data_IF_207000552086
#
_entry.id   IF_207000552086
#
_cell.length_a   1.000
_cell.length_b   1.000
_cell.length_c   1.000
_cell.angle_alpha   90.00
_cell.angle_beta   90.00
_cell.angle_gamma   90.00
#
_symmetry.space_group_name_H-M   'P 1'
#
loop_
_entity.id
_entity.type
_entity.pdbx_description
1 polymer ?
#
# COMPACT_ATOMS: atom_id res chain seq x y z
N UNK A 1 -4.12 -17.82 -26.39
CA UNK A 1 -3.22 -19.23 -25.77
C UNK A 1 -3.84 -18.71 -24.28
N UNK A 2 -3.90 -17.78 -23.09
CA UNK A 2 -3.66 -17.51 -21.81
C UNK A 2 -5.33 -17.48 -20.78
N UNK A 3 -6.63 -17.89 -21.57
CA UNK A 3 -7.53 -18.12 -21.05
C UNK A 3 -8.22 -19.29 -21.01
N UNK A 4 -6.96 -20.45 -21.40
CA UNK A 4 -7.13 -21.93 -20.88
C UNK A 4 -6.74 -22.72 -20.27
N UNK A 5 -5.43 -21.55 -19.11
CA UNK A 5 -5.13 -22.12 -18.01
C UNK A 5 -5.99 -21.44 -16.98
N UNK A 6 -6.62 -20.46 -17.06
CA UNK A 6 -7.33 -19.47 -15.90
C UNK A 6 -8.78 -20.93 -15.57
N UNK A 7 -9.55 -21.08 -16.68
CA UNK A 7 -10.33 -22.56 -16.95
C UNK A 7 -9.78 -23.82 -16.41
N UNK A 8 -8.76 -23.92 -17.09
CA UNK A 8 -7.90 -25.41 -16.11
C UNK A 8 -7.60 -25.39 -14.50
N UNK A 9 -7.08 -24.17 -14.44
CA UNK A 9 -6.91 -23.82 -12.64
C UNK A 9 -8.43 -23.82 -12.23
N UNK A 10 -9.30 -23.48 -12.43
CA UNK A 10 -10.52 -23.07 -11.79
C UNK A 10 -11.10 -24.61 -11.88
N UNK A 11 -11.33 -25.58 -12.53
CA UNK A 11 -11.66 -26.76 -12.53
C UNK A 11 -10.77 -27.49 -11.62
N UNK A 12 -9.59 -27.40 -11.48
CA UNK A 12 -8.72 -28.09 -10.59
C UNK A 12 -9.09 -28.22 -9.14
N UNK A 13 -9.09 -26.67 -9.11
CA UNK A 13 -9.93 -26.06 -7.82
C UNK A 13 -11.32 -26.78 -7.74
N UNK A 14 -11.96 -26.64 -8.40
CA UNK A 14 -13.42 -27.88 -8.15
C UNK A 14 -13.02 -28.93 -8.07
N UNK A 15 -12.49 -29.73 -8.65
CA UNK A 15 -12.19 -31.34 -8.68
C UNK A 15 -12.05 -31.77 -7.11
N UNK A 16 -10.97 -30.65 -6.42
CA UNK A 16 -10.53 -31.10 -5.17
C UNK A 16 -11.18 -30.80 -4.02
N UNK A 17 -12.65 -30.01 -4.46
CA UNK A 17 -13.43 -30.40 -3.72
C UNK A 17 -14.82 -31.09 -3.93
N UNK A 18 -14.51 -32.34 -4.80
CA UNK A 18 -15.63 -33.22 -4.79
C UNK A 18 -14.97 -34.49 -4.36
N UNK A 19 -13.88 -34.74 -3.95
CA UNK A 19 -13.42 -35.63 -3.23
C UNK A 19 -13.56 -35.23 -1.60
N UNK A 20 -13.52 -34.08 -1.25
CA UNK A 20 -13.12 -33.47 0.32
C UNK A 20 -14.69 -33.36 1.10
N UNK A 21 -16.22 -33.94 0.13
CA UNK A 21 -16.93 -34.31 0.65
C UNK A 21 -17.32 -35.59 2.00
N UNK A 22 -16.57 -36.18 1.81
CA UNK A 22 -16.68 -37.40 2.65
C UNK A 22 -15.76 -38.09 3.87
N UNK A 23 -16.07 -36.95 5.16
CA UNK A 23 -15.68 -37.33 6.41
C UNK A 23 -16.44 -35.87 7.06
N UNK A 24 -17.14 -36.61 8.58
CA UNK A 24 -17.65 -35.93 9.43
C UNK A 24 -17.15 -34.57 10.05
N UNK A 25 -16.22 -34.53 10.29
CA UNK A 25 -15.51 -32.88 10.94
C UNK A 25 -15.37 -31.89 10.69
N UNK A 26 -16.34 -30.94 11.46
CA UNK A 26 -16.58 -29.80 11.12
C UNK A 26 -16.01 -29.02 12.46
N UNK A 27 -14.62 -28.78 12.01
CA UNK A 27 -13.94 -27.67 12.85
C UNK A 27 -14.44 -26.01 13.16
N UNK A 28 -15.12 -25.62 11.94
CA UNK A 28 -15.97 -23.91 12.63
C UNK A 28 -16.80 -24.59 12.81
N UNK A 29 -17.73 -24.57 13.93
CA UNK A 29 -18.62 -24.44 14.96
C UNK A 29 -19.22 -23.22 15.48
N UNK A 30 -18.04 -22.28 15.94
CA UNK A 30 -17.72 -20.44 16.62
C UNK A 30 -18.52 -19.59 15.16
N UNK A 31 -19.51 -19.41 15.73
CA UNK A 31 -19.87 -17.62 15.18
C UNK A 31 -18.68 -16.59 14.84
N UNK A 32 -18.11 -16.95 16.15
CA UNK A 32 -17.41 -15.41 16.68
C UNK A 32 -16.07 -15.43 16.89
N UNK A 33 -15.10 -14.95 16.38
CA UNK A 33 -13.20 -15.07 16.31
C UNK A 33 -12.79 -13.72 16.69
N UNK A 34 -12.07 -13.33 17.74
CA UNK A 34 -11.18 -12.75 18.05
C UNK A 34 -10.00 -12.87 18.30
N UNK A 35 -8.95 -11.96 17.56
CA UNK A 35 -7.75 -12.16 17.37
C UNK A 35 -6.85 -10.99 17.06
N UNK A 36 -5.62 -11.13 16.92
CA UNK A 36 -4.23 -10.27 16.49
C UNK A 36 -3.99 -10.19 15.33
N UNK A 37 -3.30 -9.52 14.35
CA UNK A 37 -3.19 -9.40 13.28
C UNK A 37 -1.31 -9.12 13.00
N UNK A 38 -0.69 -9.44 12.15
CA UNK A 38 0.74 -8.85 11.48
C UNK A 38 0.79 -8.88 10.42
N UNK A 39 1.34 -8.08 10.20
CA UNK A 39 1.80 -7.80 8.65
C UNK A 39 3.34 -6.93 7.90
N UNK A 40 3.09 -6.82 6.40
CA UNK A 40 3.70 -6.16 5.84
C UNK A 40 2.64 -5.96 4.39
N UNK A 41 3.12 -4.29 4.10
CA UNK A 41 2.60 -3.99 3.53
C UNK A 41 3.53 -3.38 2.49
N UNK A 42 3.10 -3.02 1.29
CA UNK A 42 3.60 -2.54 -0.37
C UNK A 42 3.03 -1.36 -0.63
N UNK A 43 3.46 -0.33 -0.86
CA UNK A 43 2.56 1.07 -1.49
C UNK A 43 3.45 1.12 -2.30
N UNK A 44 2.33 1.66 -3.76
CA UNK A 44 2.42 2.60 -4.90
C UNK A 44 1.85 3.70 -5.17
N UNK A 45 2.11 4.74 -5.20
CA UNK A 45 1.13 5.98 -5.99
C UNK A 45 1.35 5.53 -7.10
N UNK A 46 -0.46 5.53 -7.58
CA UNK A 46 -0.58 5.89 -8.93
C UNK A 46 -1.24 7.07 -9.37
N UNK A 47 -0.76 7.62 -10.28
CA UNK A 47 -0.53 8.95 -10.76
C UNK A 47 -2.04 9.09 -11.90
N UNK A 48 -2.40 10.23 -10.98
CA UNK A 48 -3.69 10.74 -12.04
C UNK A 48 -2.90 12.11 -12.96
N UNK A 49 -2.33 13.07 -12.22
CA UNK A 49 -2.17 14.22 -12.34
C UNK A 49 -0.40 14.83 -12.20
N UNK A 50 0.15 15.09 -12.99
CA UNK A 50 1.46 14.97 -12.41
C UNK A 50 2.15 16.95 -12.45
N UNK A 51 2.21 17.33 -11.34
CA UNK A 51 2.72 18.82 -11.27
C UNK A 51 4.46 19.18 -11.44
N UNK A 52 4.88 20.04 -12.04
CA UNK A 52 6.00 20.94 -12.02
C UNK A 52 5.94 22.58 -11.64
N UNK A 53 6.97 22.98 -11.12
CA UNK A 53 7.29 24.54 -10.93
C UNK A 53 7.65 24.86 -12.05
N UNK A 54 8.58 23.98 -12.48
CA UNK A 54 9.18 24.51 -13.81
C UNK A 54 8.40 24.23 -15.15
N UNK A 55 8.05 25.23 -15.93
CA UNK A 55 7.45 25.11 -17.22
C UNK A 55 8.51 24.41 -17.76
N UNK A 56 7.72 23.37 -18.74
CA UNK A 56 8.62 22.88 -19.71
C UNK A 56 8.13 23.65 -20.80
N UNK A 57 9.12 24.11 -21.16
CA UNK A 57 9.72 25.21 -23.13
C UNK A 57 9.22 23.84 -23.62
N UNK A 58 8.86 24.16 -24.92
CA UNK A 58 8.90 22.76 -25.99
C UNK A 58 10.00 22.21 -26.25
N UNK A 59 11.64 22.93 -25.90
CA UNK A 59 12.42 22.57 -26.07
C UNK A 59 13.17 21.58 -25.33
N UNK A 60 12.56 21.84 -23.73
CA UNK A 60 13.16 20.97 -22.91
C UNK A 60 11.97 19.77 -22.51
N UNK A 61 11.04 19.32 -23.19
CA UNK A 61 10.01 18.73 -23.51
C UNK A 61 10.68 16.89 -22.95
N UNK A 62 12.03 17.05 -23.60
CA UNK A 62 12.91 15.29 -23.89
C UNK A 62 13.60 15.58 -22.29
N UNK A 63 12.62 14.55 -21.20
CA UNK A 63 13.43 13.64 -20.48
C UNK A 63 13.79 14.18 -19.27
N UNK A 64 14.26 15.45 -19.03
CA UNK A 64 14.84 15.81 -17.94
C UNK A 64 14.31 16.41 -16.73
N UNK A 65 12.89 16.48 -16.59
CA UNK A 65 12.08 16.98 -15.13
C UNK A 65 11.05 16.30 -14.82
N UNK A 66 11.53 14.52 -15.25
CA UNK A 66 9.97 14.04 -15.01
C UNK A 66 10.61 12.70 -13.53
N UNK A 67 9.13 13.08 -12.41
CA UNK A 67 9.70 12.38 -11.31
C UNK A 67 9.01 11.03 -11.79
N UNK A 68 9.69 10.43 -11.49
CA UNK A 68 10.01 8.95 -11.39
C UNK A 68 9.37 8.52 -10.09
N UNK A 69 8.55 7.64 -9.93
CA UNK A 69 7.75 6.54 -8.69
C UNK A 69 8.73 5.52 -8.60
N UNK A 70 9.04 4.79 -7.05
CA UNK A 70 9.48 3.71 -7.19
C UNK A 70 8.14 2.21 -8.00
N UNK A 71 8.85 1.18 -7.86
CA UNK A 71 8.05 0.28 -7.76
C UNK A 71 7.59 -0.35 -6.64
N UNK A 72 6.35 -1.38 -6.69
CA UNK A 72 5.82 -1.24 -5.41
C UNK A 72 6.23 -2.43 -4.20
N UNK A 73 7.16 -3.07 -4.96
CA UNK A 73 8.19 -3.46 -3.29
C UNK A 73 9.15 -3.10 -3.07
N UNK A 74 9.42 -1.96 -3.50
CA UNK A 74 10.58 -1.61 -2.85
C UNK A 74 11.09 -1.17 -1.84
N UNK A 75 9.59 -0.71 -0.70
CA UNK A 75 9.25 -0.46 0.75
C UNK A 75 8.53 -1.18 1.72
N UNK A 76 9.04 -1.89 2.45
CA UNK A 76 8.03 -2.70 3.14
C UNK A 76 7.69 -1.85 4.38
N UNK A 77 6.06 -1.44 4.84
CA UNK A 77 5.18 -0.71 5.86
C UNK A 77 5.15 -2.15 6.85
N UNK A 78 4.97 -1.52 7.83
CA UNK A 78 4.33 -2.62 9.13
C UNK A 78 3.41 -2.29 9.16
N UNK A 79 1.94 -3.60 9.46
CA UNK A 79 0.94 -3.94 10.07
C UNK A 79 0.66 -4.54 11.25
N UNK A 80 0.07 -4.00 12.20
CA UNK A 80 -0.52 -4.35 13.30
C UNK A 80 -1.37 -4.49 13.78
N UNK A 81 -2.40 -4.86 14.32
CA UNK A 81 -3.86 -4.50 14.72
C UNK A 81 -5.05 -6.16 15.36
N UNK A 82 -5.75 -5.68 15.41
CA UNK A 82 -6.80 -6.79 16.07
C UNK A 82 -7.49 -7.20 14.92
N UNK A 83 -8.35 -8.21 15.07
CA UNK A 83 -8.93 -9.22 14.34
C UNK A 83 -10.61 -9.26 14.66
N UNK A 84 -11.60 -8.95 14.27
CA UNK A 84 -13.23 -9.21 14.64
C UNK A 84 -13.39 -10.46 13.32
N UNK A 85 -14.38 -11.58 13.78
CA UNK A 85 -15.27 -11.90 12.74
C UNK A 85 -16.24 -12.40 12.87
N UNK A 86 -17.24 -12.08 12.09
CA UNK A 86 -18.72 -12.77 12.53
C UNK A 86 -19.09 -13.67 11.45
N UNK A 87 -19.02 -15.18 11.59
CA UNK A 87 -19.59 -16.06 10.54
C UNK A 87 -21.31 -15.84 10.53
N UNK A 88 -21.72 -16.10 9.73
CA UNK A 88 -23.62 -15.48 9.41
C UNK A 88 -23.77 -17.23 8.49
N UNK A 89 -23.03 -18.01 8.28
CA UNK A 89 -23.30 -19.17 7.48
C UNK A 89 -21.90 -19.74 8.14
N UNK A 90 -21.69 -21.31 7.70
CA UNK A 90 -20.23 -21.94 7.48
C UNK A 90 -19.46 -21.62 6.49
N UNK A 91 -19.66 -20.69 5.94
CA UNK A 91 -19.08 -20.48 4.72
C UNK A 91 -18.98 -19.10 4.25
N UNK A 92 -19.95 -18.12 4.84
CA UNK A 92 -19.86 -16.35 5.18
C UNK A 92 -19.87 -15.86 6.27
N UNK A 93 -18.83 -15.74 6.22
CA UNK A 93 -18.47 -13.97 7.27
C UNK A 93 -18.28 -12.83 7.14
N UNK A 94 -18.31 -11.94 7.97
CA UNK A 94 -17.63 -10.72 7.86
C UNK A 94 -16.82 -10.33 8.74
N UNK A 95 -15.42 -9.69 8.17
CA UNK A 95 -14.14 -9.73 9.21
C UNK A 95 -13.93 -7.92 8.74
N UNK A 96 -13.81 -7.73 10.19
CA UNK A 96 -12.90 -6.32 10.54
C UNK A 96 -11.96 -6.55 11.44
N UNK A 97 -10.37 -6.24 10.53
CA UNK A 97 -9.61 -5.54 11.18
C UNK A 97 -8.49 -4.64 11.15
N UNK A 98 -9.44 -3.86 12.33
CA UNK A 98 -8.59 -2.48 12.45
C UNK A 98 -7.17 -2.55 12.96
N UNK A 99 -6.15 -2.17 12.31
CA UNK A 99 -4.77 -1.83 12.45
C UNK A 99 -4.20 -0.74 12.54
N UNK A 100 -2.64 -0.65 13.36
CA UNK A 100 -2.04 0.57 12.53
C UNK A 100 -1.24 0.22 11.40
N UNK A 101 -1.07 1.13 10.31
CA UNK A 101 -0.26 0.55 9.23
C UNK A 101 0.42 1.86 8.90
N UNK A 102 1.74 1.54 8.63
CA UNK A 102 2.66 2.56 7.83
C UNK A 102 2.83 1.62 6.16
N UNK A 103 2.59 3.32 5.66
CA UNK A 103 3.00 3.47 4.04
C UNK A 103 4.18 3.57 3.69
N UNK A 104 4.84 2.95 2.68
CA UNK A 104 6.09 3.87 2.18
C UNK A 104 6.19 3.61 1.28
N UNK A 105 6.68 4.89 0.10
CA UNK A 105 7.08 4.69 -1.24
C UNK A 105 8.17 6.06 -1.39
N UNK A 106 8.59 5.83 -2.74
CA UNK A 106 9.80 6.69 -2.94
C UNK A 106 9.23 7.44 -3.82
N UNK A 107 10.15 8.79 -4.77
CA UNK A 107 9.90 8.76 -5.92
C UNK A 107 11.18 9.75 -5.87
N UNK A 108 11.66 10.15 -7.23
CA UNK A 108 13.19 10.84 -7.92
C UNK A 108 12.70 11.77 -8.65
N UNK A 109 13.00 13.31 -8.42
CA UNK A 109 13.13 14.53 -9.30
C UNK A 109 14.63 14.41 -10.49
N UNK A 110 14.46 14.15 -10.81
CA UNK A 110 15.61 14.81 -11.38
C UNK A 110 16.17 15.77 -12.46
N UNK A 111 17.15 17.15 -12.18
CA UNK A 111 17.50 18.02 -12.95
C UNK A 111 18.76 18.07 -13.86
N UNK A 112 18.63 18.49 -14.73
CA UNK A 112 19.36 18.70 -15.50
C UNK A 112 20.03 20.30 -16.28
N UNK A 113 21.13 20.92 -16.37
CA UNK A 113 21.04 22.41 -16.31
C UNK A 113 22.40 22.59 -17.26
N UNK A 114 21.93 23.17 -18.34
CA UNK A 114 23.34 23.54 -19.02
C UNK A 114 23.53 24.89 -19.16
N UNK A 115 24.81 25.33 -18.63
CA UNK A 115 25.14 26.30 -18.67
C UNK A 115 26.06 26.93 -19.85
N UNK A 116 24.88 27.60 -21.59
CA UNK A 116 25.13 27.90 -22.54
C UNK A 116 26.61 28.92 -22.47
N UNK A 117 26.97 29.61 -21.63
CA UNK A 117 28.20 30.80 -21.15
C UNK A 117 29.02 29.84 -20.81
N UNK A 118 29.49 29.14 -19.99
CA UNK A 118 30.74 28.39 -19.10
C UNK A 118 30.18 27.52 -19.82
N UNK A 119 29.91 26.28 -20.24
CA UNK A 119 29.40 24.96 -21.23
C UNK A 119 29.95 24.24 -19.84
N UNK A 120 29.18 24.61 -18.73
CA UNK A 120 29.02 23.86 -17.61
C UNK A 120 27.41 22.73 -17.19
N UNK A 121 27.65 21.98 -17.07
CA UNK A 121 26.62 20.55 -16.77
C UNK A 121 26.20 20.61 -14.96
N UNK A 122 25.44 20.97 -14.73
CA UNK A 122 24.99 20.93 -13.15
C UNK A 122 23.86 20.10 -13.62
N UNK A 123 24.09 18.69 -12.60
CA UNK A 123 23.02 17.49 -12.13
C UNK A 123 22.41 18.21 -10.90
N UNK A 124 21.34 17.66 -10.82
CA UNK A 124 20.35 17.77 -9.07
C UNK A 124 19.87 16.62 -9.16
N UNK A 125 19.90 15.73 -7.83
CA UNK A 125 19.28 14.73 -8.11
C UNK A 125 18.37 14.42 -6.39
N UNK A 126 16.92 14.43 -6.35
CA UNK A 126 16.45 14.80 -5.28
C UNK A 126 15.69 13.42 -4.99
N UNK A 127 16.18 12.42 -3.98
CA UNK A 127 15.46 11.19 -3.69
C UNK A 127 14.15 11.69 -2.49
N UNK A 128 13.10 11.70 -3.09
CA UNK A 128 11.83 11.90 -1.68
C UNK A 128 11.62 10.78 -1.29
N UNK A 129 11.93 10.36 0.01
CA UNK A 129 11.19 8.99 0.91
C UNK A 129 9.97 9.59 1.58
N UNK A 130 8.66 9.00 1.36
CA UNK A 130 7.40 9.51 2.03
C UNK A 130 7.01 8.17 2.84
N UNK A 131 6.46 8.52 4.55
CA UNK A 131 6.43 7.29 5.18
C UNK A 131 4.88 8.10 5.89
N UNK A 132 3.70 7.45 5.59
CA UNK A 132 2.46 7.72 5.98
C UNK A 132 2.18 6.83 6.95
N UNK A 133 1.31 7.01 8.07
CA UNK A 133 0.74 6.21 9.14
C UNK A 133 -0.37 6.49 9.47
N UNK A 134 -1.35 5.05 9.32
CA UNK A 134 -2.47 5.43 9.25
C UNK A 134 -3.26 4.45 10.34
N UNK A 135 -4.21 4.88 10.96
CA UNK A 135 -5.30 4.33 11.65
C UNK A 135 -6.38 3.08 10.88
N UNK A 136 -6.56 1.85 10.26
CA UNK A 136 -6.89 1.36 9.22
C UNK A 136 -8.41 0.76 9.70
N UNK A 137 -9.33 0.83 9.44
CA UNK A 137 -10.86 0.06 9.80
C UNK A 137 -11.16 -0.69 8.62
N UNK A 138 -10.72 -1.76 7.76
CA UNK A 138 -11.70 -2.48 6.96
C UNK A 138 -12.91 -3.07 7.32
N UNK A 139 -13.93 -3.14 6.29
CA UNK A 139 -14.82 -3.95 6.43
C UNK A 139 -15.20 -5.02 5.39
N UNK A 140 -14.74 -6.22 5.19
CA UNK A 140 -14.54 -7.20 4.52
C UNK A 140 -15.78 -8.51 4.27
N UNK A 141 -16.25 -8.50 3.34
CA UNK A 141 -17.48 -9.71 3.43
C UNK A 141 -16.17 -10.99 3.36
N UNK A 142 -16.05 -12.13 3.84
CA UNK A 142 -15.55 -13.42 3.46
C UNK A 142 -16.17 -14.38 3.12
N UNK A 143 -15.92 -14.97 2.19
CA UNK A 143 -16.18 -16.42 1.50
C UNK A 143 -15.13 -17.49 1.83
N UNK A 144 -15.17 -18.42 2.41
CA UNK A 144 -14.72 -19.33 2.86
C UNK A 144 -14.71 -20.73 2.00
N UNK A 145 -14.10 -21.70 1.65
CA UNK A 145 -15.08 -22.70 0.32
C UNK A 145 -14.64 -23.87 0.97
N UNK A 146 -14.31 -24.14 2.30
CA UNK A 146 -14.20 -25.21 3.22
C UNK A 146 -14.48 -24.92 4.70
N UNK A 147 -15.25 -25.58 5.14
CA UNK A 147 -15.44 -25.71 6.68
C UNK A 147 -14.69 -27.14 7.07
N UNK A 148 -13.52 -27.32 6.92
CA UNK A 148 -12.85 -28.04 7.64
C UNK A 148 -11.88 -27.07 7.97
N UNK A 149 -10.25 -28.22 8.32
CA UNK A 149 -9.37 -27.76 9.18
C UNK A 149 -8.75 -26.65 8.06
N UNK A 150 -8.16 -27.16 6.86
CA UNK A 150 -7.66 -25.77 6.37
C UNK A 150 -9.12 -25.45 5.35
N UNK A 151 -9.02 -23.89 5.13
CA UNK A 151 -10.11 -23.50 4.25
C UNK A 151 -9.68 -22.38 3.31
N UNK A 152 -9.16 -22.51 2.44
CA UNK A 152 -9.07 -21.24 1.30
C UNK A 152 -10.41 -20.31 1.44
N UNK A 153 -9.96 -18.92 1.37
CA UNK A 153 -11.17 -17.85 1.49
C UNK A 153 -10.40 -16.77 0.05
N UNK A 154 -11.62 -16.39 -0.14
CA UNK A 154 -11.54 -15.24 -1.20
C UNK A 154 -11.96 -14.19 0.29
N UNK A 155 -11.66 -12.54 -0.05
CA UNK A 155 -12.86 -11.49 0.80
C UNK A 155 -12.87 -10.29 0.06
N UNK A 156 -13.78 -9.25 -0.06
CA UNK A 156 -13.84 -8.16 -0.44
C UNK A 156 -14.87 -7.32 0.33
N UNK A 157 -14.53 -5.77 0.11
CA UNK A 157 -14.79 -4.82 0.93
C UNK A 157 -14.40 -3.45 0.92
N UNK A 158 -14.52 -2.79 1.77
CA UNK A 158 -14.56 -1.72 1.65
C UNK A 158 -13.13 -1.51 3.08
N UNK A 159 -12.19 0.16 2.84
CA UNK A 159 -11.38 -0.06 4.57
C UNK A 159 -11.79 1.12 4.56
N UNK A 160 -11.62 2.12 5.79
CA UNK A 160 -11.72 3.69 5.96
C UNK A 160 -10.04 3.60 6.87
N UNK A 161 -9.20 4.51 6.50
CA UNK A 161 -8.20 5.02 6.52
C UNK A 161 -8.04 6.22 7.03
N UNK A 162 -7.55 6.53 8.36
CA UNK A 162 -7.15 7.85 8.73
C UNK A 162 -5.59 8.00 9.20
N UNK A 163 -5.07 9.03 8.19
CA UNK A 163 -3.52 9.42 8.57
C UNK A 163 -3.57 9.90 9.36
N UNK A 164 -2.50 9.75 10.72
CA UNK A 164 -2.25 10.17 11.94
C UNK A 164 -1.06 11.77 11.74
N UNK A 165 0.10 10.57 11.06
CA UNK A 165 1.20 11.38 11.07
C UNK A 165 2.01 11.20 9.69
N UNK A 166 2.55 11.83 8.87
CA UNK A 166 3.35 11.73 7.69
C UNK A 166 4.37 12.30 7.31
N UNK A 167 5.27 11.73 7.14
CA UNK A 167 6.78 12.56 7.20
C UNK A 167 7.35 12.19 5.38
N UNK A 168 8.21 13.16 4.90
CA UNK A 168 9.00 12.89 3.86
C UNK A 168 10.31 13.27 4.28
N UNK A 169 11.25 12.36 3.55
CA UNK A 169 12.77 12.76 3.80
C UNK A 169 13.57 12.67 2.59
N UNK A 170 14.28 13.79 2.77
CA UNK A 170 14.49 14.27 0.89
C UNK A 170 16.18 13.97 1.02
N UNK A 171 16.97 13.41 0.46
CA UNK A 171 18.22 12.95 0.21
C UNK A 171 18.66 14.01 -1.27
N UNK A 172 19.50 14.75 -1.06
CA UNK A 172 20.03 15.73 -1.93
C UNK A 172 21.17 15.11 -2.67
N UNK A 173 21.52 14.66 -3.98
CA UNK A 173 23.24 14.19 -4.11
C UNK A 173 23.01 15.58 -5.72
N UNK A 174 24.18 16.19 -4.97
CA UNK A 174 24.62 17.56 -5.86
C UNK A 174 26.15 16.58 -6.92
N UNK A 175 25.99 16.59 -8.10
CA UNK A 175 26.81 16.10 -8.65
C UNK A 175 27.22 17.82 -9.67
N UNK A 176 27.97 18.35 -9.44
CA UNK A 176 28.68 19.60 -10.26
C UNK A 176 29.50 19.03 -11.30
N UNK A 177 29.57 18.31 -12.76
CA UNK A 177 31.14 18.15 -13.06
C UNK A 177 31.77 19.27 -13.99
N UNK A 178 32.43 19.76 -12.71
CA UNK A 178 34.05 20.03 -13.30
C UNK A 178 35.03 19.32 -13.02
N UNK A 179 35.12 18.86 -14.23
CA UNK A 179 35.68 17.81 -15.04
C UNK A 179 37.35 17.34 -14.35
N UNK A 180 37.08 17.48 -12.75
CA UNK A 180 38.14 16.54 -12.17
C UNK A 180 37.51 16.01 -10.24
N UNK A 181 36.52 16.85 -9.95
CA UNK A 181 36.26 16.24 -8.85
C UNK A 181 34.47 15.88 -8.21
N UNK A 182 34.41 14.59 -8.37
CA UNK A 182 33.32 14.50 -8.16
C UNK A 182 32.89 14.49 -6.67
N UNK A 183 32.35 15.60 -6.18
CA UNK A 183 32.25 15.59 -4.36
C UNK A 183 30.64 15.12 -4.40
N UNK A 184 30.57 14.63 -4.37
CA UNK A 184 28.45 13.53 -3.93
C UNK A 184 29.01 13.82 -2.57
N UNK A 185 28.17 15.36 -2.42
CA UNK A 185 27.31 15.61 -0.88
C UNK A 185 25.99 15.32 -0.69
N UNK A 186 26.01 14.07 -0.13
CA UNK A 186 24.67 13.85 0.26
C UNK A 186 23.97 14.47 1.81
N UNK A 187 23.01 15.43 1.95
CA UNK A 187 22.23 15.79 2.96
C UNK A 187 20.96 15.31 2.65
N UNK A 188 20.02 15.19 4.26
CA UNK A 188 19.68 14.37 4.29
C UNK A 188 18.59 15.45 5.05
N UNK A 189 17.24 15.59 4.95
CA UNK A 189 16.07 16.82 5.49
C UNK A 189 15.00 15.62 5.45
N UNK A 190 14.22 15.75 6.90
CA UNK A 190 13.38 15.51 7.38
C UNK A 190 12.08 16.63 7.31
N UNK A 191 10.64 16.22 7.03
CA UNK A 191 9.98 17.43 6.70
C UNK A 191 8.54 16.46 7.49
N UNK A 192 7.74 17.37 7.77
CA UNK A 192 6.47 17.03 8.36
C UNK A 192 5.53 17.38 7.17
N UNK A 193 4.45 16.34 7.17
CA UNK A 193 3.70 16.51 5.26
C UNK A 193 2.26 16.52 5.67
N UNK A 194 1.67 15.91 7.42
CA UNK A 194 0.50 15.42 7.45
C UNK A 194 -0.16 16.80 7.20
N UNK A 195 -0.25 18.00 7.12
CA UNK A 195 -1.61 18.75 6.42
C UNK A 195 -1.54 19.04 4.55
N UNK A 196 -0.18 18.02 4.38
CA UNK A 196 -0.57 18.02 2.57
C UNK A 196 -1.50 17.11 2.27
N UNK A 197 -1.99 15.80 3.27
CA UNK A 197 -2.86 14.97 2.72
C UNK A 197 -4.30 14.57 3.35
N UNK A 198 -5.12 14.59 2.46
CA UNK A 198 -6.32 14.12 2.96
C UNK A 198 -6.33 12.55 4.07
N UNK A 199 -6.67 13.68 4.95
CA UNK A 199 -6.23 12.92 6.50
C UNK A 199 -7.48 11.70 6.40
N UNK A 200 -8.38 11.37 5.73
CA UNK A 200 -9.69 10.68 5.81
C UNK A 200 -9.46 10.14 3.99
N UNK A 201 -9.33 8.55 4.06
CA UNK A 201 -9.27 8.05 2.83
C UNK A 201 -10.05 6.81 2.61
N UNK A 202 -10.51 6.35 1.20
CA UNK A 202 -11.85 4.96 1.57
C UNK A 202 -10.69 4.35 0.33
N UNK A 203 -10.46 2.72 0.59
CA UNK A 203 -10.19 1.93 -0.43
C UNK A 203 -10.77 0.90 -0.39
N UNK A 204 -11.13 0.31 -1.76
CA UNK A 204 -11.54 -0.58 -2.35
C UNK A 204 -10.66 -1.69 -1.58
N UNK A 205 -10.78 -3.47 -1.27
CA UNK A 205 -10.39 -4.10 -0.61
C UNK A 205 -10.97 -5.41 -1.22
N UNK A 206 -9.72 -5.88 -2.15
CA UNK A 206 -9.72 -7.39 -2.90
C UNK A 206 -8.57 -8.72 -2.10
N UNK A 207 -9.13 -9.72 -1.92
CA UNK A 207 -8.00 -10.37 -1.13
C UNK A 207 -8.18 -11.77 -1.14
N UNK A 208 -7.11 -12.70 -0.83
CA UNK A 208 -7.20 -13.89 -0.43
C UNK A 208 -6.56 -14.75 -0.30
N UNK A 209 -6.77 -15.91 0.82
CA UNK A 209 -5.75 -16.42 1.43
C UNK A 209 -5.84 -17.89 2.22
N UNK A 210 -5.73 -18.65 3.30
CA UNK A 210 -5.72 -19.57 3.58
C UNK A 210 -6.19 -19.85 4.93
N UNK A 211 -6.97 -20.56 5.80
CA UNK A 211 -6.76 -20.58 7.15
C UNK A 211 -7.08 -22.08 7.75
N UNK A 212 -6.37 -22.14 8.60
CA UNK A 212 -6.19 -23.18 9.62
C UNK A 212 -6.92 -23.28 10.85
N UNK A 213 -8.15 -24.06 10.73
CA UNK A 213 -9.45 -24.40 12.08
C UNK A 213 -8.68 -25.20 13.16
N UNK A 214 -8.43 -25.05 14.42
CA UNK A 214 -8.45 -25.79 15.46
C UNK A 214 -9.66 -25.47 16.34
N UNK A 215 -9.69 -26.61 17.39
CA UNK A 215 -11.08 -26.10 18.60
C UNK A 215 -10.63 -24.90 19.29
N UNK A 216 -9.76 -24.80 19.68
CA UNK A 216 -8.89 -23.68 20.64
C UNK A 216 -8.40 -22.46 19.46
N UNK A 217 -8.52 -22.53 18.60
CA UNK A 217 -7.93 -21.18 18.05
C UNK A 217 -7.87 -21.48 16.42
N UNK A 218 -7.40 -20.47 15.95
CA UNK A 218 -7.16 -20.31 14.25
C UNK A 218 -6.12 -19.90 14.10
N UNK A 219 -5.90 -20.00 12.37
CA UNK A 219 -4.64 -19.22 11.88
C UNK A 219 -4.51 -19.17 10.51
N UNK A 220 -4.27 -17.76 10.43
CA UNK A 220 -4.73 -17.39 9.22
C UNK A 220 -3.98 -16.76 8.43
N UNK A 221 -3.24 -16.75 6.85
CA UNK A 221 -2.58 -16.32 5.95
C UNK A 221 -3.17 -15.69 4.72
N UNK A 222 -3.25 -14.28 5.07
CA UNK A 222 -4.18 -13.47 3.46
C UNK A 222 -2.92 -12.74 2.80
N UNK A 223 -3.19 -12.46 1.54
CA UNK A 223 -2.70 -11.26 0.53
C UNK A 223 -4.05 -10.56 0.01
N UNK A 224 -3.84 -8.88 0.44
CA UNK A 224 -4.95 -8.41 -0.07
C UNK A 224 -4.15 -7.07 -0.70
N UNK A 225 -5.14 -7.17 -1.78
CA UNK A 225 -4.94 -5.64 -2.59
C UNK A 225 -5.93 -4.90 -2.19
N UNK A 226 -5.04 -3.21 -2.25
CA UNK A 226 -5.95 -2.22 -1.92
C UNK A 226 -5.98 -1.39 -2.42
N UNK A 227 -7.09 -0.41 -3.26
CA UNK A 227 -6.86 0.73 -4.22
C UNK A 227 -7.67 2.01 -3.34
N UNK A 228 -6.81 3.20 -3.38
CA UNK A 228 -7.51 4.15 -2.83
C UNK A 228 -8.70 4.74 -3.52
N UNK A 229 -10.17 5.16 -3.23
CA UNK A 229 -10.53 5.45 -4.01
C UNK A 229 -10.74 7.28 -4.06
N UNK A 230 -9.85 7.54 -2.99
CA UNK A 230 -9.61 9.18 -2.93
C UNK A 230 -8.29 9.90 -3.44
N UNK A 231 -7.89 10.75 -3.81
CA UNK A 231 -6.94 11.29 -3.59
C UNK A 231 -5.85 11.45 -2.51
N UNK A 232 -5.01 11.14 -2.46
CA UNK A 232 -4.09 10.76 -1.35
C UNK A 232 -3.67 12.71 -0.04
N UNK A 233 -3.50 13.47 -1.68
CA UNK A 233 -2.89 14.28 -1.85
C UNK A 233 -4.27 15.59 -1.55
N UNK A 234 -4.36 16.54 -0.30
CA UNK A 234 -5.21 17.59 -0.42
C UNK A 234 -4.67 18.68 -1.94
N UNK A 235 -6.06 18.87 -2.65
CA UNK A 235 -5.51 19.85 -3.55
C UNK A 235 -5.37 21.51 -3.38
N UNK A 236 -5.92 21.50 -2.18
CA UNK A 236 -6.00 23.10 -1.64
C UNK A 236 -4.59 23.26 -1.32
N UNK A 237 -3.79 22.48 -0.54
CA UNK A 237 -2.58 22.28 0.37
C UNK A 237 -1.48 22.14 -0.32
N UNK A 238 -1.74 21.52 -1.88
CA UNK A 238 -0.60 21.15 -2.84
C UNK A 238 0.42 22.34 -2.92
N UNK A 239 -0.09 24.05 -2.93
CA UNK A 239 0.13 25.06 -3.37
C UNK A 239 0.55 25.49 -2.03
N UNK A 240 0.74 25.27 -0.79
CA UNK A 240 0.10 26.14 0.36
C UNK A 240 1.96 26.49 0.71
N UNK A 241 2.29 27.45 1.52
CA UNK A 241 2.98 28.51 1.88
C UNK A 241 4.18 27.11 2.27
N UNK A 242 4.42 26.15 1.76
CA UNK A 242 5.81 25.45 2.64
C UNK A 242 7.03 25.41 1.47
N UNK A 243 7.03 26.53 1.27
CA UNK A 243 7.98 27.85 0.50
C UNK A 243 9.47 26.80 0.57
N UNK A 244 10.09 25.68 1.73
CA UNK A 244 11.13 25.22 1.58
C UNK A 244 10.98 24.47 0.39
N UNK A 245 10.10 23.77 0.26
CA UNK A 245 10.38 22.72 -0.36
C UNK A 245 10.19 22.56 -1.68
N UNK A 246 9.40 23.78 -2.16
CA UNK A 246 9.39 23.93 -3.57
C UNK A 246 10.24 24.96 -4.13
N UNK A 247 11.15 26.03 -3.30
CA UNK A 247 11.94 26.67 -3.69
C UNK A 247 13.19 25.64 -3.06
N UNK A 248 13.66 25.23 -2.44
CA UNK A 248 14.45 24.23 -2.48
C UNK A 248 15.01 23.67 -3.12
N UNK A 249 13.89 22.49 -3.38
CA UNK A 249 14.14 21.29 -3.64
C UNK A 249 13.05 21.03 -5.02
N UNK A 250 12.01 22.26 -5.63
CA UNK A 250 11.83 22.09 -6.85
C UNK A 250 10.36 20.82 -6.66
N UNK A 251 9.96 21.25 -5.79
CA UNK A 251 9.45 19.95 -5.27
C UNK A 251 7.58 20.17 -5.13
N UNK A 252 6.61 19.99 -6.07
CA UNK A 252 5.35 19.73 -5.59
C UNK A 252 4.39 18.51 -5.79
N UNK A 253 4.10 18.02 -4.98
CA UNK A 253 3.35 17.20 -4.99
C UNK A 253 2.28 16.86 -6.10
N UNK A 254 2.46 15.87 -6.92
CA UNK A 254 1.37 15.06 -7.72
C UNK A 254 -0.19 14.10 -6.78
N UNK A 255 -1.02 14.53 -8.18
CA UNK A 255 -2.00 13.95 -7.45
C UNK A 255 -1.96 12.42 -7.81
N UNK A 256 -2.33 11.75 -7.00
CA UNK A 256 -1.94 10.28 -6.91
C UNK A 256 -3.02 9.56 -6.15
N UNK A 257 -3.44 8.31 -6.19
CA UNK A 257 -3.83 7.36 -5.29
C UNK A 257 -3.09 6.43 -5.08
N UNK A 258 -3.65 5.50 -3.69
CA UNK A 258 -2.41 4.43 -3.32
C UNK A 258 -3.06 2.95 -3.99
N UNK A 259 -2.12 2.21 -4.13
CA UNK A 259 -2.04 0.83 -4.42
C UNK A 259 -1.47 0.03 -3.51
N UNK A 260 -2.37 -0.71 -2.39
CA UNK A 260 -1.65 -0.99 -1.44
C UNK A 260 -1.50 -2.66 -1.58
N UNK A 261 -0.33 -3.81 -1.70
CA UNK A 261 -0.36 -5.39 -1.69
C UNK A 261 0.12 -5.74 0.08
N UNK A 262 -0.98 -6.25 0.80
CA UNK A 262 -0.58 -6.55 2.22
C UNK A 262 -0.41 -7.92 2.29
N UNK A 263 0.43 -8.08 2.91
CA UNK A 263 0.45 -9.77 3.30
C UNK A 263 0.24 -9.69 5.04
N UNK A 264 -0.52 -10.48 5.29
CA UNK A 264 -0.86 -10.71 6.98
C UNK A 264 -0.89 -11.91 7.71
N UNK A 265 -0.45 -12.55 8.52
CA UNK A 265 -0.59 -13.32 9.27
C UNK A 265 -1.83 -12.66 10.52
N UNK A 266 -3.14 -13.56 10.88
CA UNK A 266 -3.73 -13.58 12.09
C UNK A 266 -3.97 -14.67 12.45
N UNK A 267 -3.87 -14.60 13.97
CA UNK A 267 -3.89 -15.61 15.55
C UNK A 267 -5.79 -15.44 15.65
N UNK A 268 -6.57 -16.07 15.93
CA UNK A 268 -7.68 -16.19 16.25
C UNK A 268 -8.19 -17.34 17.54
N UNK A 269 -9.03 -16.44 18.78
CA UNK A 269 -9.33 -17.31 19.22
C UNK A 269 -10.79 -17.45 18.87
N UNK A 270 -11.88 -19.02 18.80
CA UNK A 270 -13.36 -18.20 18.90
C UNK A 270 -13.54 -18.16 20.27
N UNK A 271 -14.89 -17.08 20.08
CA UNK A 271 -15.51 -17.01 21.37
C UNK A 271 -16.65 -17.66 21.48
N UNK A 272 -16.54 -18.58 22.37
CA UNK A 272 -17.41 -19.71 22.43
C UNK A 272 -19.13 -19.01 23.63
N UNK A 273 -19.92 -18.74 23.14
CA UNK A 273 -20.81 -18.45 23.59
C UNK A 273 -21.77 -19.49 24.31
N UNK A 274 -21.74 -20.00 25.51
CA UNK A 274 -22.60 -20.44 26.30
C UNK A 274 -23.95 -19.79 26.62
N UNK A 275 -24.78 -20.53 25.50
CA UNK A 275 -26.30 -20.52 26.07
C UNK A 275 -26.78 -21.34 26.83
#
# INVERSE_FOLDING_TARGET
MKLSWFVGMFMLLIAVQVEAQSRKHQYRKDRYFFGVTMGSGFTQPIIQERFSLLETTPQSANENFDKKYGNLFQHAGGIYGLHFSFAFTKLFSVVSQPCFQTQRYNYMNNYHWSDTITGGEVYKEFLHRQKINNIRIPILARMDFSARRWSPFIQAGLSADIAYFASKQIYTDNQVDHSVDRKTAVSSNVSEMTAHLNRFNVYAVGGAGISYYREQFAISLSGNVRYGLRTTIDPFERYSDYTGMASEYLDVQDKFNLLTMDIMLTLMVPIHKKW
#
